data_IF_333656110469
#
_entry.id   IF_333656110469
#
_cell.length_a   1.000
_cell.length_b   1.000
_cell.length_c   1.000
_cell.angle_alpha   90.00
_cell.angle_beta   90.00
_cell.angle_gamma   90.00
#
_symmetry.space_group_name_H-M   'P 1'
#
loop_
_entity.id
_entity.type
_entity.pdbx_description
1 polymer ?
#
# COMPACT_ATOMS: atom_id res chain seq x y z
N UNK A 1 11.03 17.14 -7.61
CA UNK A 1 11.07 17.09 -6.65
C UNK A 1 12.22 15.38 -8.41
N UNK A 2 13.11 14.85 -7.43
CA UNK A 2 13.79 13.78 -8.37
C UNK A 2 13.32 12.72 -8.20
N UNK A 3 12.50 11.52 -8.27
CA UNK A 3 11.99 10.72 -7.27
C UNK A 3 12.35 9.79 -8.41
N UNK A 4 13.38 7.89 -7.93
CA UNK A 4 12.93 7.26 -9.39
C UNK A 4 11.93 7.27 -9.95
N UNK A 5 12.16 6.98 -11.40
CA UNK A 5 11.28 6.94 -12.61
C UNK A 5 11.34 5.42 -12.63
N UNK A 6 10.69 4.95 -13.69
CA UNK A 6 10.34 3.87 -14.19
C UNK A 6 11.97 3.02 -14.80
N UNK A 7 12.20 3.68 -15.42
CA UNK A 7 13.75 3.38 -16.14
C UNK A 7 14.47 3.22 -14.90
N UNK A 8 14.56 3.59 -13.86
CA UNK A 8 15.52 3.48 -12.64
C UNK A 8 15.59 2.51 -12.19
N UNK A 9 13.86 2.13 -11.55
CA UNK A 9 13.40 0.87 -11.29
C UNK A 9 13.11 -0.38 -12.08
N UNK A 10 13.21 -0.39 -12.95
CA UNK A 10 13.16 -1.73 -14.39
C UNK A 10 14.87 -1.80 -14.24
N UNK A 11 15.90 -0.89 -14.32
CA UNK A 11 17.14 -1.48 -14.08
C UNK A 11 17.32 -2.21 -13.26
N UNK A 12 16.87 -2.12 -12.08
CA UNK A 12 16.91 -2.24 -10.53
C UNK A 12 16.33 -3.75 -10.27
N UNK A 13 15.59 -3.51 -10.89
CA UNK A 13 14.61 -5.14 -10.60
C UNK A 13 15.41 -6.16 -11.97
N UNK A 14 15.79 -5.65 -13.17
CA UNK A 14 16.16 -6.94 -13.87
C UNK A 14 17.20 -7.34 -13.42
N UNK A 15 17.99 -6.51 -13.18
CA UNK A 15 19.70 -6.78 -12.02
C UNK A 15 19.75 -8.22 -12.00
N UNK A 16 18.63 -8.30 -10.88
CA UNK A 16 18.14 -9.72 -9.95
C UNK A 16 17.09 -10.29 -9.41
N UNK A 17 16.20 -10.18 -10.49
CA UNK A 17 14.78 -10.31 -10.58
C UNK A 17 14.30 -11.43 -9.69
N UNK A 18 15.37 -12.73 -9.83
CA UNK A 18 14.96 -13.77 -9.16
C UNK A 18 15.07 -13.63 -7.64
N UNK A 19 16.53 -13.90 -7.30
CA UNK A 19 16.69 -13.44 -5.91
C UNK A 19 15.73 -12.72 -5.10
N UNK A 20 15.24 -11.31 -6.02
CA UNK A 20 14.74 -10.44 -5.66
C UNK A 20 13.17 -11.02 -5.63
N UNK A 21 12.64 -11.72 -6.39
CA UNK A 21 11.22 -12.07 -6.26
C UNK A 21 11.73 -13.41 -5.16
N UNK A 22 12.16 -14.27 -5.15
CA UNK A 22 12.60 -15.44 -4.25
C UNK A 22 12.50 -14.73 -2.76
N UNK A 23 13.25 -13.72 -2.67
CA UNK A 23 12.57 -13.30 -1.19
C UNK A 23 11.19 -12.76 -0.51
N UNK A 24 10.54 -12.33 -1.84
CA UNK A 24 9.06 -12.10 -1.23
C UNK A 24 8.31 -13.58 -0.10
N UNK A 25 8.22 -13.19 0.98
CA UNK A 25 7.63 -14.29 1.89
C UNK A 25 6.10 -14.39 1.04
N UNK A 26 5.83 -16.04 1.32
CA UNK A 26 4.67 -16.31 0.75
C UNK A 26 3.68 -15.97 1.82
N UNK A 27 3.43 -15.22 3.02
CA UNK A 27 2.64 -14.97 3.90
C UNK A 27 1.82 -13.24 3.20
N UNK A 28 2.60 -12.87 2.72
CA UNK A 28 2.68 -11.84 2.04
C UNK A 28 1.38 -11.82 0.69
N UNK A 29 1.33 -13.15 0.24
CA UNK A 29 0.96 -12.66 -1.34
C UNK A 29 -0.61 -13.37 -0.19
N UNK A 30 -0.51 -14.53 0.54
CA UNK A 30 -1.70 -15.12 1.43
C UNK A 30 -2.44 -14.50 1.95
N UNK A 31 -1.89 -13.47 3.37
CA UNK A 31 -2.75 -12.57 3.53
C UNK A 31 -3.49 -11.79 2.85
N UNK A 32 -2.57 -10.88 1.86
CA UNK A 32 -3.06 -10.24 0.86
C UNK A 32 -4.45 -10.39 0.57
N UNK A 33 -4.65 -12.09 -0.34
CA UNK A 33 -5.67 -12.82 -1.26
C UNK A 33 -6.82 -12.79 0.32
N UNK A 34 -6.47 -13.02 1.37
CA UNK A 34 -7.51 -13.33 2.56
C UNK A 34 -8.45 -12.03 2.77
N UNK A 35 -7.29 -10.71 3.19
CA UNK A 35 -7.51 -10.13 3.52
C UNK A 35 -9.04 -9.32 1.89
N UNK A 36 -8.24 -9.51 0.52
CA UNK A 36 -9.32 -8.86 -0.08
C UNK A 36 -10.56 -9.47 -0.30
N UNK A 37 -10.30 -11.13 -0.47
CA UNK A 37 -11.26 -12.02 -0.69
C UNK A 37 -12.56 -11.48 0.81
N UNK A 38 -11.81 -11.45 1.97
CA UNK A 38 -12.45 -11.49 3.58
C UNK A 38 -13.22 -9.76 3.35
N UNK A 39 -12.94 -8.95 2.53
CA UNK A 39 -13.23 -7.55 2.74
C UNK A 39 -14.84 -8.03 1.84
N UNK A 40 -14.84 -8.32 0.47
CA UNK A 40 -15.80 -8.69 0.05
C UNK A 40 -16.92 -9.66 -0.14
N UNK A 41 -16.53 -10.81 1.68
CA UNK A 41 -17.58 -11.65 1.84
C UNK A 41 -17.89 -11.36 3.18
N UNK A 42 -17.80 -10.21 3.78
CA UNK A 42 -18.23 -9.58 5.44
C UNK A 42 -17.94 -8.26 5.43
N UNK A 43 -19.06 -7.88 6.82
CA UNK A 43 -19.35 -6.23 7.45
C UNK A 43 -18.07 -5.77 8.16
N UNK A 44 -17.45 -5.79 7.46
CA UNK A 44 -15.71 -5.35 8.16
C UNK A 44 -15.81 -4.73 9.90
N UNK A 45 -16.50 -3.99 10.08
CA UNK A 45 -16.87 -3.03 11.46
C UNK A 45 -17.08 -4.28 12.58
N UNK A 46 -17.40 -5.26 12.02
CA UNK A 46 -17.83 -6.27 12.87
C UNK A 46 -17.29 -7.90 12.65
N UNK A 47 -16.28 -7.89 11.78
CA UNK A 47 -15.53 -9.21 11.51
C UNK A 47 -13.96 -8.68 12.22
N UNK A 48 -13.96 -9.65 13.35
CA UNK A 48 -13.06 -9.51 14.46
C UNK A 48 -11.54 -10.12 14.07
N UNK A 49 -11.93 -11.21 13.42
CA UNK A 49 -10.79 -11.89 12.90
C UNK A 49 -10.66 -11.05 11.39
N UNK A 50 -10.82 -10.98 10.41
CA UNK A 50 -10.79 -9.48 9.52
C UNK A 50 -9.77 -8.12 10.20
N UNK A 51 -10.21 -7.93 10.90
CA UNK A 51 -10.14 -6.68 11.93
C UNK A 51 -8.61 -7.37 12.45
N UNK A 52 -8.45 -8.32 13.23
CA UNK A 52 -7.28 -8.55 13.68
C UNK A 52 -6.08 -8.73 12.55
N UNK A 53 -6.40 -9.91 11.28
CA UNK A 53 -5.17 -9.79 10.30
C UNK A 53 -4.84 -8.84 9.89
N UNK A 54 -6.14 -7.86 9.38
CA UNK A 54 -5.56 -6.79 8.81
C UNK A 54 -4.77 -5.74 9.38
N UNK A 55 -4.91 -5.54 10.83
CA UNK A 55 -4.13 -4.88 11.84
C UNK A 55 -2.62 -5.11 11.76
N UNK A 56 -2.40 -6.27 11.97
CA UNK A 56 -1.21 -6.82 12.15
C UNK A 56 -0.65 -6.49 10.65
N UNK A 57 -0.75 -7.13 9.55
CA UNK A 57 -0.64 -7.20 8.48
C UNK A 57 0.06 -6.00 7.59
N UNK A 58 -1.14 -4.61 7.97
CA UNK A 58 -0.87 -3.54 7.50
C UNK A 58 -0.67 -2.00 8.81
N UNK A 59 -0.03 -3.05 9.92
CA UNK A 59 0.49 -1.92 11.12
C UNK A 59 -0.26 -1.14 11.59
N UNK A 60 -1.81 -1.26 11.59
CA UNK A 60 -3.01 -0.50 12.40
C UNK A 60 -2.49 -0.84 13.77
N UNK A 61 -1.94 -1.88 13.92
CA UNK A 61 -1.31 -2.19 15.52
C UNK A 61 -0.25 -0.95 15.67
N UNK A 62 -0.30 -0.15 15.57
CA UNK A 62 0.76 1.43 16.30
C UNK A 62 0.50 1.86 17.90
N UNK A 63 1.20 2.17 18.28
CA UNK A 63 0.86 2.44 19.74
C UNK A 63 1.07 3.81 19.97
N UNK A 64 0.21 4.74 18.81
CA UNK A 64 0.09 6.42 18.96
C UNK A 64 -1.19 6.00 18.23
N UNK A 65 -2.03 4.51 17.74
CA UNK A 65 -3.55 4.71 17.40
C UNK A 65 -4.71 4.12 18.98
N UNK A 66 -5.69 5.17 19.00
CA UNK A 66 -6.85 4.79 19.83
C UNK A 66 -7.35 3.49 19.18
N UNK A 67 -8.25 3.28 19.98
CA UNK A 67 -9.40 2.28 19.57
C UNK A 67 -10.89 3.32 18.78
N UNK A 68 -11.04 4.07 19.32
CA UNK A 68 -11.62 5.48 17.75
C UNK A 68 -10.95 4.79 16.90
N UNK A 69 -9.56 5.75 16.64
CA UNK A 69 -9.05 5.72 15.11
C UNK A 69 -9.52 3.66 14.51
N UNK A 70 -9.30 3.27 15.09
CA UNK A 70 -9.26 2.06 14.13
C UNK A 70 -10.92 1.22 13.90
N UNK A 71 -11.63 1.84 15.33
CA UNK A 71 -13.22 1.91 15.37
C UNK A 71 -13.73 2.38 13.54
N UNK A 72 -13.11 4.08 13.75
CA UNK A 72 -13.38 5.18 12.34
C UNK A 72 -12.61 4.11 10.99
N UNK A 73 -11.48 4.09 11.52
CA UNK A 73 -11.07 3.16 9.85
C UNK A 73 -11.77 1.84 9.31
N UNK A 74 -12.35 0.97 10.36
CA UNK A 74 -12.75 -0.28 9.84
C UNK A 74 -14.85 0.32 8.99
N UNK A 75 -14.73 1.41 9.82
CA UNK A 75 -16.42 2.28 9.69
C UNK A 75 -15.99 3.04 7.83
N UNK A 76 -14.97 3.64 7.99
CA UNK A 76 -14.92 4.38 6.49
C UNK A 76 -14.46 2.96 5.83
N UNK A 77 -13.67 1.78 6.02
CA UNK A 77 -13.47 1.00 4.69
C UNK A 77 -14.57 0.48 4.36
N UNK A 78 -15.46 0.30 5.18
CA UNK A 78 -17.24 -0.24 4.92
C UNK A 78 -17.83 0.95 4.46
N UNK A 79 -17.79 2.15 4.59
CA UNK A 79 -18.06 3.25 3.68
C UNK A 79 -17.58 3.49 2.89
N UNK A 80 -16.69 3.06 2.17
CA UNK A 80 -16.53 3.31 0.64
C UNK A 80 -16.63 2.23 -0.32
N UNK A 81 -16.89 0.84 0.38
CA UNK A 81 -18.07 -0.15 -0.23
C UNK A 81 -18.38 0.66 -1.57
N UNK A 82 -17.92 -0.12 -2.63
CA UNK A 82 -18.72 -0.17 -3.95
C UNK A 82 -18.80 1.35 -4.57
N UNK A 83 -17.56 2.31 -4.09
CA UNK A 83 -17.26 3.22 -4.81
C UNK A 83 -16.16 2.87 -5.67
N UNK A 84 -16.22 3.13 -6.96
CA UNK A 84 -15.31 2.74 -7.92
C UNK A 84 -13.87 3.64 -7.88
N UNK A 85 -13.94 5.09 -7.59
CA UNK A 85 -12.86 5.58 -7.23
C UNK A 85 -12.87 6.68 -5.86
N UNK A 86 -12.56 5.62 -4.94
CA UNK A 86 -12.78 6.35 -3.28
C UNK A 86 -11.61 7.62 -3.23
N UNK A 87 -11.92 8.55 -2.79
CA UNK A 87 -11.44 9.59 -2.54
C UNK A 87 -9.92 9.85 -1.37
N UNK A 88 -8.79 9.08 -1.49
CA UNK A 88 -7.68 8.57 -0.06
C UNK A 88 -7.44 10.27 0.40
N UNK A 89 -7.69 11.71 -0.33
CA UNK A 89 -7.48 12.81 0.46
C UNK A 89 -9.05 12.86 1.65
N UNK A 90 -9.88 12.89 0.87
CA UNK A 90 -11.46 12.59 2.09
C UNK A 90 -11.25 11.49 3.18
N UNK A 91 -10.57 10.07 3.22
CA UNK A 91 -9.98 9.06 3.81
C UNK A 91 -9.23 9.68 4.90
N UNK A 92 -7.73 10.44 4.49
CA UNK A 92 -7.05 10.41 4.88
C UNK A 92 -7.57 11.68 5.92
N UNK A 93 -8.07 13.07 5.62
CA UNK A 93 -8.85 13.74 6.46
C UNK A 93 -9.42 13.54 7.47
N UNK A 94 -9.83 12.24 7.29
CA UNK A 94 -11.26 11.95 8.36
C UNK A 94 -10.46 10.78 9.37
N UNK A 95 -9.56 10.49 8.96
CA UNK A 95 -8.54 9.63 9.80
C UNK A 95 -7.81 10.72 10.38
N UNK A 96 -7.14 11.75 10.11
CA UNK A 96 -6.20 12.73 10.61
C UNK A 96 -7.35 13.68 12.32
N UNK A 97 -8.64 13.67 11.58
CA UNK A 97 -9.42 14.37 12.57
C UNK A 97 -9.57 13.57 13.70
N UNK A 98 -9.23 12.30 13.61
CA UNK A 98 -9.22 11.19 15.10
C UNK A 98 -7.84 11.63 15.95
N UNK A 99 -8.17 12.33 17.07
CA UNK A 99 -7.09 12.18 18.15
C UNK A 99 -6.70 11.45 18.53
N UNK A 100 -4.48 11.36 18.94
CA UNK A 100 -4.17 10.18 19.63
C UNK A 100 -4.27 10.58 21.07
N UNK A 101 -3.76 9.29 21.46
CA UNK A 101 -3.38 9.70 23.69
C UNK A 101 -3.24 10.84 24.17
N UNK A 102 -2.15 11.61 23.11
CA UNK A 102 -2.05 12.96 23.31
C UNK A 102 -2.87 13.74 23.17
N UNK A 103 -3.74 13.61 23.04
CA UNK A 103 -4.88 14.63 22.08
C UNK A 103 -4.25 15.21 20.68
N UNK A 104 -3.21 14.78 20.17
CA UNK A 104 -2.12 15.16 18.52
C UNK A 104 -2.91 14.34 17.80
N UNK A 105 -2.99 15.01 16.17
CA UNK A 105 -3.64 14.83 15.35
C UNK A 105 -2.68 14.20 14.51
N UNK A 106 -2.53 13.29 14.02
CA UNK A 106 -1.30 12.29 12.92
C UNK A 106 -1.86 11.66 11.91
N UNK A 107 -1.52 12.38 10.40
CA UNK A 107 -1.32 11.90 9.34
C UNK A 107 -0.67 11.01 9.10
N UNK A 108 -2.26 9.81 8.81
CA UNK A 108 -1.98 8.34 8.35
C UNK A 108 -2.24 7.99 7.26
N UNK A 109 -1.34 8.66 6.48
CA UNK A 109 -1.60 8.37 4.79
C UNK A 109 -1.38 7.14 4.16
N UNK A 110 -0.03 6.41 4.94
CA UNK A 110 0.05 4.98 4.53
C UNK A 110 -1.26 3.93 4.62
N UNK A 111 -1.70 4.44 6.10
CA UNK A 111 -2.87 2.91 6.31
C UNK A 111 -4.41 4.11 5.29
N UNK A 112 -4.20 4.91 5.16
CA UNK A 112 -5.53 5.36 4.14
C UNK A 112 -4.97 4.76 2.87
N UNK A 113 -4.14 4.10 2.28
CA UNK A 113 -3.41 3.44 0.93
C UNK A 113 -3.42 2.05 1.24
N UNK A 114 -3.03 1.59 2.66
CA UNK A 114 -3.48 0.09 2.78
C UNK A 114 -4.92 -0.13 2.61
N UNK A 115 -5.67 0.73 3.36
CA UNK A 115 -7.06 0.31 3.13
C UNK A 115 -7.53 0.48 1.68
N UNK A 116 -7.40 1.12 0.63
CA UNK A 116 -7.07 1.52 -0.84
C UNK A 116 -7.30 -0.18 -1.65
N UNK A 117 -5.95 -0.38 -1.18
CA UNK A 117 -5.24 -1.04 -1.56
C UNK A 117 -5.77 -2.63 -1.61
N UNK A 118 -6.06 -3.11 -0.33
CA UNK A 118 -6.59 -4.16 0.03
C UNK A 118 -8.14 -4.43 -0.50
N UNK A 119 -8.74 -3.34 -0.69
CA UNK A 119 -9.98 -3.34 -1.28
C UNK A 119 -9.93 -3.36 -2.75
N UNK A 120 -8.98 -2.67 -3.40
CA UNK A 120 -8.94 -2.68 -4.52
C UNK A 120 -7.41 -2.44 -4.91
N UNK A 121 -6.35 -3.55 -5.88
CA UNK A 121 -5.13 -3.49 -5.99
C UNK A 121 -4.81 -2.59 -7.24
N UNK A 122 -5.39 -2.09 -7.54
CA UNK A 122 -5.64 -0.68 -8.52
C UNK A 122 -4.83 0.69 -8.17
N UNK A 123 -5.47 0.61 -7.10
CA UNK A 123 -4.55 1.43 -5.82
C UNK A 123 -3.74 1.15 -5.46
N UNK A 124 -2.41 1.45 -5.55
CA UNK A 124 -0.78 0.95 -5.16
C UNK A 124 -0.71 1.26 -3.61
N UNK A 125 -0.18 0.63 -2.56
CA UNK A 125 0.02 0.51 -1.25
C UNK A 125 1.25 1.39 -1.00
N UNK A 126 0.81 2.62 -0.66
CA UNK A 126 2.18 3.34 -0.60
C UNK A 126 2.83 2.89 1.67
N UNK A 127 4.23 2.32 1.79
CA UNK A 127 4.49 1.96 3.02
C UNK A 127 6.15 2.36 2.98
N UNK A 128 6.84 2.01 4.12
CA UNK A 128 8.22 2.76 4.15
C UNK A 128 9.11 1.72 3.41
N UNK A 129 8.59 0.24 2.82
CA UNK A 129 9.18 -0.45 1.68
C UNK A 129 9.23 0.77 0.12
N UNK A 130 8.00 0.88 -0.28
CA UNK A 130 7.93 1.61 -1.50
C UNK A 130 8.41 3.16 -1.30
N UNK A 131 8.09 3.65 -0.05
CA UNK A 131 8.99 4.69 0.14
C UNK A 131 10.68 4.87 -0.20
N UNK A 132 11.51 4.01 0.28
CA UNK A 132 12.80 3.67 -0.03
C UNK A 132 13.30 3.27 -1.14
N UNK A 133 11.98 2.50 -2.13
CA UNK A 133 12.41 1.75 -3.58
C UNK A 133 12.00 3.13 -4.30
N UNK A 134 11.44 4.10 -4.05
CA UNK A 134 11.06 5.10 -4.79
C UNK A 134 12.05 6.48 -4.93
N UNK A 135 12.77 6.41 -3.66
CA UNK A 135 13.71 7.43 -3.12
C UNK A 135 12.86 8.69 -2.45
N UNK A 136 11.70 8.40 -1.91
CA UNK A 136 10.59 9.64 -1.77
C UNK A 136 11.33 10.65 -0.71
N UNK A 137 11.25 11.68 -0.94
CA UNK A 137 11.13 12.69 0.34
C UNK A 137 10.74 12.65 1.58
N UNK A 138 10.68 12.46 2.81
CA UNK A 138 10.47 12.50 4.19
C UNK A 138 9.29 13.88 3.94
N UNK A 139 8.08 13.80 4.27
CA UNK A 139 7.05 14.93 5.13
C UNK A 139 7.36 15.38 6.49
N UNK A 140 8.34 14.72 7.05
CA UNK A 140 8.36 14.88 7.98
C UNK A 140 8.76 16.77 8.87
N UNK A 141 9.42 16.93 8.13
CA UNK A 141 9.90 18.38 8.36
C UNK A 141 8.41 19.55 8.08
N UNK A 142 7.46 18.94 7.39
CA UNK A 142 6.32 19.69 6.75
C UNK A 142 5.58 20.14 7.82
N UNK A 143 5.01 20.84 8.49
CA UNK A 143 3.94 21.40 9.26
C UNK A 143 2.49 21.90 8.70
N UNK A 144 1.55 20.89 8.98
CA UNK A 144 -0.24 21.23 9.17
C UNK A 144 -0.25 19.96 8.26
N UNK A 145 -1.51 19.74 8.09
CA UNK A 145 -1.98 18.77 7.35
C UNK A 145 -2.09 19.02 6.08
N UNK A 146 -2.43 20.29 5.15
CA UNK A 146 -2.20 20.53 4.29
C UNK A 146 -0.91 20.45 2.84
N UNK A 147 0.31 20.74 3.88
CA UNK A 147 1.27 20.90 3.38
C UNK A 147 2.10 19.20 3.05
N UNK A 148 1.74 18.15 4.50
CA UNK A 148 2.23 16.91 4.47
C UNK A 148 1.46 16.35 3.16
N UNK A 149 -0.27 16.46 3.01
CA UNK A 149 -0.73 15.74 2.41
C UNK A 149 -0.54 16.39 0.99
N UNK A 150 -0.48 17.45 0.76
CA UNK A 150 0.25 17.95 -1.38
C UNK A 150 1.41 17.18 -1.35
N UNK A 151 2.07 17.16 -0.45
CA UNK A 151 3.60 16.07 -0.48
C UNK A 151 3.04 14.72 -0.77
N UNK A 152 2.17 13.81 0.23
CA UNK A 152 2.03 12.80 -0.29
C UNK A 152 1.32 11.94 -1.86
N UNK A 153 0.36 13.05 -1.84
CA UNK A 153 -0.12 13.35 -2.73
C UNK A 153 0.40 13.34 -3.92
N UNK A 154 1.07 13.98 -4.18
CA UNK A 154 2.35 14.14 -5.12
C UNK A 154 3.64 13.11 -5.28
N UNK A 155 3.13 12.57 -4.28
CA UNK A 155 4.40 11.25 -4.08
C UNK A 155 3.65 10.09 -4.81
N UNK A 156 2.29 9.68 -4.66
CA UNK A 156 1.52 8.41 -4.95
C UNK A 156 0.67 8.65 -5.92
N UNK A 157 0.94 9.97 -6.92
CA UNK A 157 0.40 9.95 -8.16
C UNK A 157 1.53 9.40 -8.81
N UNK A 158 2.99 9.88 -8.45
CA UNK A 158 4.30 9.52 -9.21
C UNK A 158 4.14 7.96 -9.04
N UNK A 159 3.92 7.40 -7.94
CA UNK A 159 4.12 6.12 -7.92
C UNK A 159 3.26 4.97 -8.67
N UNK A 160 2.07 5.83 -8.90
CA UNK A 160 1.01 5.27 -9.75
C UNK A 160 1.36 5.25 -11.22
N UNK A 161 1.47 6.69 -11.34
CA UNK A 161 2.15 6.47 -13.22
C UNK A 161 3.26 5.65 -13.45
N UNK A 162 3.83 5.41 -12.69
CA UNK A 162 5.47 4.26 -12.16
C UNK A 162 4.95 3.14 -12.71
N UNK A 163 4.01 2.55 -11.35
CA UNK A 163 3.42 1.76 -11.92
C UNK A 163 2.85 0.92 -13.26
N UNK A 164 2.39 1.64 -13.66
CA UNK A 164 1.81 1.74 -15.09
C UNK A 164 2.22 1.82 -16.39
N UNK A 165 3.41 2.23 -16.18
CA UNK A 165 4.64 2.01 -17.02
C UNK A 165 5.48 1.47 -16.56
N UNK A 166 5.70 0.38 -15.75
CA UNK A 166 6.70 -0.52 -15.18
C UNK A 166 5.56 -1.88 -15.54
N UNK A 167 4.19 -2.00 -16.03
CA UNK A 167 2.98 -2.69 -15.95
C UNK A 167 3.09 -3.07 -17.98
N UNK A 168 3.21 -1.66 -18.18
CA UNK A 168 3.48 -2.30 -19.87
C UNK A 168 4.53 -2.63 -20.53
N UNK A 169 6.06 -1.95 -19.64
CA UNK A 169 7.41 -2.80 -20.59
C UNK A 169 7.66 -4.09 -20.92
N UNK A 170 7.50 -4.43 -21.98
CA UNK A 170 7.77 -5.58 -22.20
C UNK A 170 9.04 -6.52 -21.63
N UNK A 171 10.76 -5.44 -21.53
CA UNK A 171 11.15 -5.74 -20.73
C UNK A 171 10.99 -6.47 -19.55
N UNK A 172 9.33 -6.12 -18.35
CA UNK A 172 9.41 -6.50 -17.34
C UNK A 172 8.92 -8.19 -17.35
N UNK A 173 8.85 -8.39 -18.57
CA UNK A 173 7.63 -9.76 -18.33
C UNK A 173 8.22 -10.80 -18.15
N UNK A 174 9.96 -11.10 -18.18
CA UNK A 174 10.40 -12.17 -17.87
C UNK A 174 10.37 -12.27 -15.96
N UNK A 175 10.32 -11.08 -15.18
CA UNK A 175 10.32 -10.62 -14.35
C UNK A 175 8.69 -11.25 -13.83
N UNK A 176 7.97 -11.11 -14.77
CA UNK A 176 6.26 -11.18 -13.76
C UNK A 176 6.35 -12.91 -14.78
N UNK A 177 6.82 -13.12 -15.27
CA UNK A 177 6.91 -14.90 -15.62
C UNK A 177 7.35 -15.56 -14.25
N UNK A 178 8.48 -15.09 -13.90
CA UNK A 178 9.45 -15.54 -12.48
C UNK A 178 8.51 -15.68 -11.67
N UNK A 179 7.78 -14.57 -11.55
CA UNK A 179 6.56 -14.31 -10.27
C UNK A 179 5.74 -15.39 -10.19
N UNK A 180 4.99 -15.81 -11.58
CA UNK A 180 3.94 -16.38 -11.06
C UNK A 180 4.63 -18.07 -11.69
N UNK A 181 5.48 -18.29 -11.93
CA UNK A 181 6.48 -19.32 -11.87
C UNK A 181 6.20 -19.73 -10.21
N UNK A 182 6.89 -19.08 -9.69
CA UNK A 182 6.87 -18.92 -7.71
C UNK A 182 5.85 -19.13 -7.34
N UNK A 183 4.74 -18.05 -7.62
CA UNK A 183 3.20 -17.67 -7.06
C UNK A 183 2.20 -18.78 -7.51
N UNK A 184 2.37 -19.23 -8.55
CA UNK A 184 1.52 -19.59 -9.64
C UNK A 184 -0.16 -20.57 -8.93
N UNK A 185 0.38 -21.06 -8.06
CA UNK A 185 -0.72 -21.13 -6.94
C UNK A 185 -1.71 -20.30 -6.63
N UNK A 186 -1.42 -19.06 -6.71
CA UNK A 186 -2.45 -17.82 -6.42
C UNK A 186 -2.60 -17.05 -7.94
N UNK A 187 -3.81 -16.72 -7.50
CA UNK A 187 -4.07 -15.82 -8.96
C UNK A 187 -4.16 -13.79 -8.43
N UNK A 188 -2.86 -13.54 -8.79
CA UNK A 188 -2.86 -12.12 -8.50
C UNK A 188 -3.24 -11.61 -9.62
N UNK A 189 -3.66 -10.07 -9.56
CA UNK A 189 -3.66 -9.10 -10.17
C UNK A 189 -2.15 -8.29 -10.30
N UNK A 190 -2.11 -8.06 -11.99
CA UNK A 190 -0.98 -7.49 -12.20
C UNK A 190 -0.51 -6.25 -11.29
N UNK A 191 -1.31 -5.57 -10.91
CA UNK A 191 -0.99 -4.38 -10.19
C UNK A 191 -0.57 -4.66 -8.24
N UNK A 192 -1.10 -6.11 -8.36
CA UNK A 192 -0.53 -6.45 -6.99
C UNK A 192 1.14 -7.38 -6.89
N UNK A 193 1.46 -7.58 -8.22
CA UNK A 193 2.71 -8.35 -8.64
C UNK A 193 3.63 -7.01 -8.70
N UNK A 194 3.32 -6.10 -9.06
CA UNK A 194 4.16 -4.87 -9.11
C UNK A 194 4.42 -4.28 -7.42
N UNK A 195 3.35 -4.21 -7.03
CA UNK A 195 3.60 -3.67 -5.78
C UNK A 195 3.96 -4.64 -4.49
N UNK A 196 4.33 -5.70 -4.68
CA UNK A 196 4.62 -6.58 -4.01
C UNK A 196 6.43 -6.55 -4.39
N UNK A 197 6.86 -6.70 -5.68
CA UNK A 197 7.96 -6.49 -6.57
C UNK A 197 8.54 -5.21 -5.88
N UNK A 198 8.21 -3.83 -6.20
CA UNK A 198 8.79 -2.78 -5.79
C UNK A 198 8.94 -2.56 -4.13
N UNK A 199 7.94 -3.09 -3.54
CA UNK A 199 8.16 -3.21 -2.23
C UNK A 199 9.36 -4.02 -1.76
N UNK A 200 9.29 -5.05 -2.27
CA UNK A 200 10.89 -5.97 -2.47
C UNK A 200 12.13 -5.27 -2.66
N UNK A 201 11.73 -4.95 -3.42
CA UNK A 201 13.17 -3.69 -3.87
C UNK A 201 13.46 -3.09 -2.84
N UNK A 202 12.29 -2.60 -2.35
CA UNK A 202 12.79 -1.19 -0.87
C UNK A 202 13.22 -1.69 0.62
N UNK A 203 12.92 -3.17 0.78
CA UNK A 203 13.54 -3.91 1.54
C UNK A 203 15.13 -4.32 1.57
N UNK A 204 15.55 -4.24 0.26
CA UNK A 204 17.16 -4.50 -0.04
C UNK A 204 18.02 -2.96 -0.17
N UNK A 205 17.26 -1.82 -0.27
CA UNK A 205 17.67 -0.67 -0.13
C UNK A 205 17.59 -0.09 1.67
#
# INVERSE_FOLDING_TARGET
MKYRASQELTSMIIGDYEELINAIPEEKVAVYLYTNRMYHSTYVPEDGLYQFVFRHFYRLENPSLTQDFKDRFFDLMEGVRGETRPNVYHITKSLYEVANHKGAYTLQFPLATAMLHAINPAFPHYDTQVFKAFDFSSAYHLSGFYKKMKRYIDQYRHMYETYQKLIDLEEMQPVFDHFDERFGGYQLPVEKKIDLIVSQLGSTL
#
